data_IF_526477592090
#
_entry.id   IF_526477592090
#
_cell.length_a   1.000
_cell.length_b   1.000
_cell.length_c   1.000
_cell.angle_alpha   90.00
_cell.angle_beta   90.00
_cell.angle_gamma   90.00
#
_symmetry.space_group_name_H-M   'P 1'
#
loop_
_entity.id
_entity.type
_entity.pdbx_description
1 polymer ?
#
# COMPACT_ATOMS: atom_id res chain seq x y z
N UNK A 1 6.00 1.19 1.08
CA UNK A 1 4.78 1.79 1.52
C UNK A 1 3.90 0.62 1.10
N UNK A 2 3.01 0.43 2.33
CA UNK A 2 2.16 -0.59 1.87
C UNK A 2 0.65 -0.36 1.71
N UNK A 3 -0.34 -1.75 0.72
CA UNK A 3 -0.99 -1.00 -0.19
C UNK A 3 -2.29 -2.21 1.02
N UNK A 4 -3.16 -1.35 1.42
CA UNK A 4 -4.42 -2.23 1.58
C UNK A 4 -5.88 -2.15 1.56
N UNK A 5 -6.58 -2.59 0.36
CA UNK A 5 -6.93 -2.40 -0.64
C UNK A 5 -8.35 -3.05 -0.85
N UNK A 6 -9.58 -3.13 -0.81
CA UNK A 6 -10.32 -4.33 -2.13
C UNK A 6 -9.96 -4.03 -3.20
N UNK A 7 -10.09 -5.11 -4.04
CA UNK A 7 -9.85 -5.69 -5.58
C UNK A 7 -11.62 -4.47 -6.09
N UNK A 8 -10.20 -3.60 -6.72
CA UNK A 8 -11.11 -2.23 -7.22
C UNK A 8 -10.41 -1.34 -7.78
N UNK A 9 -10.84 -0.42 -8.77
CA UNK A 9 -10.17 0.26 -9.40
C UNK A 9 -9.04 1.21 -8.84
N UNK A 10 -9.49 1.42 -7.55
CA UNK A 10 -8.57 1.79 -6.26
C UNK A 10 -7.26 1.04 -5.82
N UNK A 11 -7.58 0.18 -6.20
CA UNK A 11 -6.40 -0.84 -6.40
C UNK A 11 -5.10 -0.54 -7.56
N UNK A 12 -5.68 -0.20 -8.78
CA UNK A 12 -4.85 0.08 -9.78
C UNK A 12 -4.10 1.64 -9.79
N UNK A 13 -5.22 2.49 -9.04
CA UNK A 13 -5.03 3.61 -8.93
C UNK A 13 -3.80 3.87 -8.06
N UNK A 14 -4.00 2.87 -6.97
CA UNK A 14 -2.84 3.06 -5.52
C UNK A 14 -1.78 2.39 -6.34
N UNK A 15 -1.31 1.18 -6.80
CA UNK A 15 0.26 0.62 -7.17
C UNK A 15 0.42 1.77 -8.12
N UNK A 16 -0.35 2.17 -9.21
CA UNK A 16 0.05 3.05 -10.32
C UNK A 16 0.70 4.73 -9.38
N UNK A 17 0.50 4.89 -8.54
CA UNK A 17 0.57 6.05 -7.79
C UNK A 17 1.88 5.83 -6.83
N UNK A 18 2.21 4.59 -6.26
CA UNK A 18 3.36 3.93 -6.04
C UNK A 18 4.48 4.27 -6.78
N UNK A 19 4.33 3.31 -7.48
CA UNK A 19 5.16 3.33 -9.05
C UNK A 19 5.94 4.98 -9.21
N UNK A 20 4.81 5.46 -9.53
CA UNK A 20 5.26 6.91 -9.95
C UNK A 20 5.44 7.88 -8.97
N UNK A 21 5.39 7.91 -7.52
CA UNK A 21 6.18 8.45 -6.50
C UNK A 21 7.23 7.82 -6.63
N UNK A 22 7.71 6.97 -7.69
CA UNK A 22 9.29 5.90 -7.39
C UNK A 22 9.48 5.23 -5.77
N UNK A 23 8.10 4.78 -5.34
CA UNK A 23 7.95 3.92 -4.00
C UNK A 23 8.04 2.25 -4.55
N UNK A 24 8.23 1.85 -4.38
CA UNK A 24 7.82 -0.05 -3.80
C UNK A 24 7.06 -0.59 -3.06
N UNK A 25 5.88 -1.17 -3.14
CA UNK A 25 4.55 -1.52 -2.38
C UNK A 25 4.92 -3.17 -2.34
N UNK A 26 3.97 -2.76 -0.98
CA UNK A 26 4.00 -4.31 -0.10
C UNK A 26 2.55 -4.47 -0.31
N UNK A 27 1.95 -5.50 -0.99
CA UNK A 27 0.49 -5.81 -1.11
C UNK A 27 -0.28 -6.11 0.53
N UNK A 28 -1.01 -5.93 1.03
CA UNK A 28 -1.66 -6.75 2.55
C UNK A 28 -3.17 -6.92 1.64
N UNK A 29 -3.17 -8.01 2.22
CA UNK A 29 -5.19 -8.87 2.26
C UNK A 29 -5.58 -8.49 2.96
N UNK A 30 -6.65 -7.64 2.91
CA UNK A 30 -7.54 -7.54 3.78
C UNK A 30 -8.57 -8.89 4.60
N UNK A 31 -8.17 -9.36 3.76
CA UNK A 31 -9.24 -11.40 4.56
C UNK A 31 -8.18 -12.05 4.91
N UNK A 32 -6.75 -11.16 5.34
CA UNK A 32 -5.89 -12.21 6.07
C UNK A 32 -5.65 -12.00 7.76
N UNK A 33 -5.25 -13.21 8.47
CA UNK A 33 -5.94 -13.15 9.79
C UNK A 33 -4.88 -11.91 10.45
N UNK A 34 -5.41 -11.63 11.19
CA UNK A 34 -4.70 -10.14 12.48
C UNK A 34 -3.40 -9.99 12.32
N UNK A 35 -3.07 -11.49 13.02
CA UNK A 35 -1.68 -11.32 13.30
C UNK A 35 -0.69 -11.96 12.17
N UNK A 36 -1.38 -12.23 10.94
CA UNK A 36 -0.89 -12.52 9.73
C UNK A 36 -0.24 -10.67 8.85
N UNK A 37 -1.11 -9.71 9.29
CA UNK A 37 -0.93 -8.31 8.54
C UNK A 37 0.15 -7.70 9.44
N UNK A 38 -0.27 -7.89 11.19
CA UNK A 38 0.60 -7.23 11.89
C UNK A 38 1.97 -7.62 11.79
N UNK A 39 2.39 -9.22 11.42
CA UNK A 39 3.70 -9.41 11.03
C UNK A 39 3.84 -8.89 9.65
N UNK A 40 3.48 -8.83 8.65
CA UNK A 40 3.78 -8.22 7.29
C UNK A 40 3.79 -6.52 8.01
N UNK A 41 3.47 -6.36 7.98
CA UNK A 41 3.36 -4.60 7.90
C UNK A 41 4.99 -4.54 9.07
N UNK A 42 5.39 -4.96 10.11
CA UNK A 42 5.91 -4.55 11.03
C UNK A 42 7.50 -5.10 10.20
N UNK A 43 7.25 -6.94 9.66
CA UNK A 43 8.66 -6.85 8.87
C UNK A 43 8.84 -5.89 8.03
N UNK A 44 7.91 -5.97 6.73
CA UNK A 44 8.23 -5.00 5.71
C UNK A 44 8.76 -3.15 6.30
N UNK A 45 8.93 -2.69 7.34
CA UNK A 45 8.83 -1.10 7.87
C UNK A 45 7.92 -0.05 7.30
N UNK A 46 6.94 -0.62 6.75
CA UNK A 46 5.94 0.29 6.01
C UNK A 46 5.44 1.14 7.23
N UNK A 47 5.96 2.76 6.47
CA UNK A 47 5.72 4.03 7.47
C UNK A 47 4.25 4.75 6.60
N UNK A 48 3.98 4.04 5.69
CA UNK A 48 2.72 5.03 5.12
C UNK A 48 2.15 3.37 4.34
N UNK A 49 0.63 3.88 4.48
CA UNK A 49 -0.17 2.57 3.62
C UNK A 49 -1.36 3.60 3.14
N UNK A 50 -1.59 3.48 1.92
CA UNK A 50 -3.00 3.48 0.92
C UNK A 50 -3.84 2.15 1.25
N UNK A 51 -5.05 3.14 1.49
CA UNK A 51 -6.33 2.05 2.21
C UNK A 51 -7.78 2.85 1.63
N UNK A 52 -8.28 2.28 1.76
CA UNK A 52 -10.02 2.56 1.67
C UNK A 52 -10.33 3.18 3.52
N UNK A 53 -11.59 3.69 3.44
CA UNK A 53 -11.67 4.33 5.03
C UNK A 53 -12.71 2.98 5.34
N UNK A 54 -13.24 2.19 4.93
CA UNK A 54 -14.04 1.18 5.55
C UNK A 54 -12.89 0.16 5.94
N UNK A 55 -11.66 -0.01 6.02
CA UNK A 55 -10.30 -1.01 6.20
C UNK A 55 -9.76 -0.66 7.26
N UNK A 56 -9.73 0.73 7.84
CA UNK A 56 -9.16 1.53 8.80
C UNK A 56 -9.11 1.01 10.24
N UNK A 57 -10.24 0.45 10.36
CA UNK A 57 -10.62 -0.07 11.91
C UNK A 57 -10.39 -1.65 11.99
N UNK A 58 -9.70 -2.14 10.83
CA UNK A 58 -9.21 -3.46 10.87
C UNK A 58 -8.06 -3.87 10.76
N UNK A 59 -7.09 -2.84 10.94
CA UNK A 59 -5.71 -2.81 10.63
C UNK A 59 -4.98 -2.87 11.92
N UNK A 60 -4.11 -4.03 12.41
CA UNK A 60 -3.42 -4.59 13.27
C UNK A 60 -2.35 -3.51 14.18
N UNK A 61 -2.13 -2.89 13.48
CA UNK A 61 -0.66 -1.78 13.57
C UNK A 61 -1.21 -0.33 12.87
N UNK A 62 -0.86 0.38 13.81
CA UNK A 62 -1.00 1.94 13.39
C UNK A 62 0.15 2.25 12.58
N UNK A 63 -0.02 2.91 11.64
CA UNK A 63 0.73 3.57 10.63
C UNK A 63 -0.06 4.73 9.96
N UNK A 64 0.55 5.58 9.70
CA UNK A 64 0.20 6.41 8.65
C UNK A 64 -0.48 6.31 7.56
N UNK A 65 -2.09 6.58 7.64
CA UNK A 65 -2.34 6.10 6.29
C UNK A 65 -3.10 6.93 5.78
N UNK A 66 -3.39 6.69 4.28
CA UNK A 66 -3.98 7.85 3.13
C UNK A 66 -5.18 6.74 2.83
N UNK A 67 -6.61 7.44 3.12
CA UNK A 67 -7.52 6.54 1.91
C UNK A 67 -7.81 7.49 1.12
N UNK A 68 -7.80 6.06 -0.10
CA UNK A 68 -8.31 6.36 -1.76
C UNK A 68 -9.97 7.16 -2.05
N UNK A 69 -10.44 6.37 -0.81
CA UNK A 69 -12.10 6.97 -1.49
C UNK A 69 -12.61 8.32 -0.65
N UNK A 70 -11.68 8.99 0.11
CA UNK A 70 -11.38 10.28 0.94
C UNK A 70 -12.73 11.53 -0.08
N UNK A 71 -13.79 11.39 1.00
CA UNK A 71 -14.55 12.58 0.01
C UNK A 71 -14.34 13.61 -0.49
N UNK A 72 -15.58 14.90 -1.43
CA UNK A 72 -14.59 15.66 -1.95
C UNK A 72 -13.55 15.50 -2.92
N UNK A 73 -12.62 16.54 -3.58
CA UNK A 73 -11.90 16.80 -4.38
C UNK A 73 -10.68 17.26 -3.72
N UNK A 74 -9.96 15.97 -2.93
CA UNK A 74 -8.83 16.26 -1.84
C UNK A 74 -7.54 16.38 -2.58
N UNK A 75 -7.82 16.27 -3.91
CA UNK A 75 -6.56 16.34 -5.17
C UNK A 75 -6.67 17.73 -5.69
N UNK A 76 -7.73 18.16 -5.70
CA UNK A 76 -7.79 19.67 -5.88
C UNK A 76 -7.00 20.55 -5.79
N UNK A 77 -5.87 21.33 -6.96
CA UNK A 77 -4.84 21.82 -6.57
C UNK A 77 -3.74 21.41 -7.26
N UNK A 78 -3.80 19.81 -6.91
CA UNK A 78 -2.71 19.25 -7.18
C UNK A 78 -2.38 18.95 -9.25
N UNK A 79 -1.44 18.96 -9.36
CA UNK A 79 -0.87 18.63 -10.93
C UNK A 79 -1.29 17.40 -11.35
N UNK A 80 -2.18 16.84 -12.50
CA UNK A 80 -2.61 16.05 -13.09
C UNK A 80 -1.21 16.04 -14.16
N UNK A 81 -0.22 16.43 -14.23
CA UNK A 81 1.22 15.94 -15.08
C UNK A 81 1.87 14.40 -14.46
N UNK A 82 2.46 13.83 -15.18
CA UNK A 82 3.34 12.93 -14.48
C UNK A 82 4.36 13.23 -13.79
N UNK A 83 4.64 12.66 -12.77
CA UNK A 83 6.11 13.24 -11.59
C UNK A 83 6.83 12.73 -12.39
N UNK A 84 8.02 13.58 -11.76
CA UNK A 84 9.35 13.61 -12.47
C UNK A 84 9.57 12.10 -12.13
N UNK A 85 10.32 11.48 -13.20
CA UNK A 85 11.04 10.11 -12.74
C UNK A 85 11.94 9.96 -11.82
N UNK A 86 12.07 9.59 -10.77
CA UNK A 86 13.21 9.76 -10.02
C UNK A 86 13.65 8.29 -10.20
N UNK A 87 12.93 7.22 -10.91
CA UNK A 87 13.67 5.66 -10.54
C UNK A 87 14.61 5.44 -11.30
N UNK A 88 15.09 4.36 -10.74
CA UNK A 88 16.18 3.56 -11.43
C UNK A 88 15.72 2.09 -11.88
N UNK A 89 15.57 1.39 -12.44
CA UNK A 89 15.80 -0.24 -12.87
C UNK A 89 16.26 -0.95 -12.33
N UNK A 90 17.22 -0.60 -11.07
CA UNK A 90 17.50 -1.14 -9.86
C UNK A 90 16.86 -1.22 -8.64
N UNK A 91 15.99 -0.09 -8.70
CA UNK A 91 14.89 0.33 -7.59
C UNK A 91 13.72 -0.98 -7.37
N UNK A 92 13.62 -1.09 -5.87
CA UNK A 92 12.76 -2.27 -6.04
C UNK A 92 11.18 -1.45 -6.27
N UNK A 93 10.61 -2.26 -6.94
CA UNK A 93 9.13 -2.29 -7.69
C UNK A 93 7.91 -2.79 -6.53
N UNK A 94 8.44 -3.91 -6.04
CA UNK A 94 7.31 -4.49 -4.57
C UNK A 94 7.92 -5.71 -4.02
N UNK A 95 7.68 -6.14 -2.64
CA UNK A 95 7.67 -7.25 -2.06
C UNK A 95 6.40 -7.71 -2.17
N UNK A 96 6.67 -9.06 -2.51
CA UNK A 96 5.31 -9.81 -1.53
C UNK A 96 5.67 -11.56 -0.64
N UNK A 97 5.17 -11.23 0.17
CA UNK A 97 5.00 -12.15 0.77
C UNK A 97 4.72 -13.80 0.26
N UNK A 98 5.56 -14.78 0.61
CA UNK A 98 4.84 -16.17 0.44
C UNK A 98 4.66 -16.87 0.92
N UNK A 99 4.33 -18.25 0.74
CA UNK A 99 3.14 -19.03 2.58
C UNK A 99 4.33 -19.60 2.67
N UNK A 100 5.83 -19.17 3.07
CA UNK A 100 7.06 -19.84 4.40
C UNK A 100 6.62 -21.35 4.19
N UNK A 101 7.69 -22.13 2.97
CA UNK A 101 7.79 -23.46 3.21
C UNK A 101 8.30 -24.32 4.81
N UNK A 102 8.94 -23.39 5.79
CA UNK A 102 9.51 -23.76 6.69
C UNK A 102 8.93 -23.33 8.13
N UNK A 103 8.10 -22.38 7.75
CA UNK A 103 7.57 -21.76 9.02
C UNK A 103 7.16 -20.36 8.37
N UNK A 104 6.79 -19.32 9.76
CA UNK A 104 6.60 -17.93 9.63
C UNK A 104 6.71 -17.56 8.04
N UNK A 105 5.68 -16.90 6.81
CA UNK A 105 6.08 -16.28 5.64
C UNK A 105 6.54 -15.59 5.52
#
# INVERSE_FOLDING_TARGET
MGICVERSVDMVIGLLAIIKAGGAYVPLDPDYPEDRLAYMMQDSGIGLLLTQSALLQGLPVQVQSLCLDQEGDWLDGYSTANPINLSHPQNLAYVIYTSGSTGKP
#
